data_IF_053517799845
#
_entry.id   IF_053517799845
#
_cell.length_a   1.000
_cell.length_b   1.000
_cell.length_c   1.000
_cell.angle_alpha   90.00
_cell.angle_beta   90.00
_cell.angle_gamma   90.00
#
_symmetry.space_group_name_H-M   'P 1'
#
loop_
_entity.id
_entity.type
_entity.pdbx_description
1 polymer ?
#
# COMPACT_ATOMS: atom_id res chain seq x y z
N UNK A 1 4.45 -35.20 -14.02
CA UNK A 1 3.75 -34.32 -14.09
C UNK A 1 3.42 -33.71 -12.60
N UNK A 2 4.70 -32.55 -12.49
CA UNK A 2 4.38 -31.89 -10.77
C UNK A 2 2.87 -31.73 -10.61
N UNK A 3 2.41 -31.44 -9.79
CA UNK A 3 0.95 -30.87 -9.06
C UNK A 3 1.14 -29.28 -8.95
N UNK A 4 0.28 -28.76 -9.78
CA UNK A 4 -0.24 -26.96 -9.45
C UNK A 4 -0.22 -26.52 -8.23
N UNK A 5 -0.12 -27.17 -7.00
CA UNK A 5 -0.57 -27.31 -5.93
C UNK A 5 0.78 -26.47 -5.32
N UNK A 6 1.86 -25.84 -5.23
CA UNK A 6 2.88 -25.22 -4.81
C UNK A 6 3.21 -23.78 -4.67
N UNK A 7 2.09 -23.02 -5.49
CA UNK A 7 2.21 -21.49 -6.28
C UNK A 7 1.19 -20.94 -5.32
N UNK A 8 1.28 -21.01 -4.08
CA UNK A 8 0.74 -20.07 -3.24
C UNK A 8 1.37 -19.98 -1.34
N UNK A 9 2.96 -19.80 -1.91
CA UNK A 9 3.28 -19.30 -0.49
C UNK A 9 4.07 -18.61 -0.40
N UNK A 10 3.78 -17.74 -1.39
CA UNK A 10 4.98 -16.02 -2.16
C UNK A 10 4.31 -14.82 -1.69
N UNK A 11 3.71 -14.89 -0.89
CA UNK A 11 3.13 -13.18 -0.68
C UNK A 11 2.77 -13.15 0.94
N UNK A 12 3.88 -13.75 1.47
CA UNK A 12 3.65 -13.20 3.20
C UNK A 12 4.83 -12.32 3.55
N UNK A 13 4.13 -11.27 3.84
CA UNK A 13 4.44 -10.13 4.76
C UNK A 13 6.19 -9.99 4.88
N UNK A 14 6.84 -8.91 4.04
CA UNK A 14 7.72 -8.68 4.09
C UNK A 14 7.61 -7.02 5.19
N UNK A 15 6.58 -6.81 6.02
CA UNK A 15 6.36 -5.55 6.66
C UNK A 15 7.05 -5.86 8.13
N UNK A 16 8.72 -5.14 7.37
CA UNK A 16 9.95 -5.13 8.53
C UNK A 16 10.70 -5.29 7.47
N UNK A 17 11.49 -4.23 6.88
CA UNK A 17 12.68 -3.50 6.26
C UNK A 17 13.43 -3.71 7.85
N UNK A 18 14.47 -4.32 8.43
CA UNK A 18 15.31 -4.27 9.06
C UNK A 18 16.59 -3.16 8.08
N UNK A 19 17.02 -2.07 8.65
CA UNK A 19 17.86 -1.01 8.37
C UNK A 19 19.15 -1.74 8.20
N UNK A 20 19.45 -2.76 7.52
CA UNK A 20 20.75 -3.46 7.38
C UNK A 20 21.24 -2.64 6.82
N UNK A 21 22.86 -2.27 7.99
CA UNK A 21 23.93 -1.49 7.15
C UNK A 21 23.95 -0.38 7.95
N UNK A 22 24.35 0.15 8.74
CA UNK A 22 24.58 1.20 9.60
C UNK A 22 25.80 2.10 8.77
N UNK A 23 25.43 2.89 7.77
CA UNK A 23 26.36 4.14 7.29
C UNK A 23 25.53 5.16 7.59
N UNK A 24 25.37 6.22 8.46
CA UNK A 24 24.53 7.28 8.88
C UNK A 24 24.76 8.53 7.90
N UNK A 25 25.21 8.37 7.13
CA UNK A 25 25.89 9.24 5.91
C UNK A 25 25.66 9.30 4.32
N UNK A 26 25.31 7.98 3.95
CA UNK A 26 25.50 7.54 2.86
C UNK A 26 24.34 7.38 1.85
N UNK A 27 24.15 8.72 0.69
CA UNK A 27 23.65 8.58 0.26
C UNK A 27 22.75 6.99 -1.17
N UNK A 28 21.67 7.15 -1.29
CA UNK A 28 21.64 6.00 -2.04
C UNK A 28 20.96 6.73 -3.31
N UNK A 29 21.53 6.78 -4.42
CA UNK A 29 21.13 7.37 -5.77
C UNK A 29 20.64 6.00 -6.38
N UNK A 30 19.07 5.68 -7.05
CA UNK A 30 18.88 4.56 -7.85
C UNK A 30 17.98 5.34 -7.93
N UNK A 31 17.31 4.13 -8.87
CA UNK A 31 15.42 3.69 -9.51
C UNK A 31 14.26 4.08 -8.54
N UNK A 32 13.69 4.36 -8.44
CA UNK A 32 12.70 4.53 -7.57
C UNK A 32 11.29 3.47 -7.98
N UNK A 33 11.76 1.85 -7.56
CA UNK A 33 10.82 0.98 -8.13
C UNK A 33 9.57 0.79 -7.20
N UNK A 34 9.33 1.56 -6.02
CA UNK A 34 8.09 1.68 -5.20
C UNK A 34 7.83 2.38 -4.83
N UNK A 35 6.62 2.71 -4.53
CA UNK A 35 5.86 3.84 -3.33
C UNK A 35 4.41 3.31 -2.85
N UNK A 36 4.26 3.87 -1.43
CA UNK A 36 3.25 3.13 -0.98
C UNK A 36 2.57 3.52 0.20
N UNK A 37 1.04 4.03 0.23
CA UNK A 37 0.45 4.76 1.12
C UNK A 37 -0.17 3.59 1.94
N UNK A 38 0.54 3.64 3.33
CA UNK A 38 0.30 3.06 4.62
C UNK A 38 -0.60 3.56 5.45
N UNK A 39 -1.75 3.16 6.29
CA UNK A 39 -2.47 3.67 7.26
C UNK A 39 -2.52 3.07 8.67
N UNK A 40 -2.13 3.27 9.72
CA UNK A 40 -1.96 3.04 11.14
C UNK A 40 -3.76 2.31 11.32
N UNK A 41 -4.51 1.22 11.47
CA UNK A 41 -5.46 0.84 12.13
C UNK A 41 -5.52 0.64 13.32
N UNK A 42 -6.36 1.24 14.36
CA UNK A 42 -6.12 0.59 15.85
C UNK A 42 -7.01 -0.83 15.88
N UNK A 43 -6.17 -1.34 16.96
CA UNK A 43 -6.38 -2.97 17.14
C UNK A 43 -7.38 -2.48 18.71
N UNK A 44 -8.70 -3.07 19.08
CA UNK A 44 -8.83 -3.06 20.27
C UNK A 44 -7.93 -3.37 21.55
N UNK A 45 -6.61 -4.58 20.74
CA UNK A 45 -5.77 -4.45 21.83
C UNK A 45 -4.17 -4.66 21.19
N UNK A 46 -3.60 -4.68 21.37
CA UNK A 46 -2.19 -4.63 21.44
C UNK A 46 -1.84 -3.00 20.52
N UNK A 47 -0.82 -3.35 19.09
CA UNK A 47 -0.26 -2.14 18.80
C UNK A 47 -1.38 -1.97 17.04
N UNK A 48 -1.31 -1.10 16.82
CA UNK A 48 -1.55 -0.70 15.58
C UNK A 48 -1.28 -1.59 14.44
N UNK A 49 -2.37 -1.92 13.04
CA UNK A 49 -2.18 -2.48 12.20
C UNK A 49 -1.66 -1.68 10.91
N UNK A 50 -0.62 -1.95 10.42
CA UNK A 50 -0.31 -1.37 9.08
C UNK A 50 -1.06 -1.76 8.21
N UNK A 51 -2.12 -1.07 7.10
CA UNK A 51 -2.44 -1.72 6.08
C UNK A 51 -2.17 -0.57 5.21
N UNK A 52 -1.86 -1.28 3.61
CA UNK A 52 -1.75 -0.57 2.47
C UNK A 52 -2.83 -0.04 1.93
N UNK A 53 -3.27 1.26 1.82
CA UNK A 53 -4.14 1.61 0.73
C UNK A 53 -3.71 2.08 -0.54
N UNK A 54 -2.48 2.86 -0.41
CA UNK A 54 -2.02 2.41 -2.14
C UNK A 54 -0.96 2.03 -2.53
N UNK A 55 -0.56 1.44 -3.49
CA UNK A 55 0.56 0.69 -4.07
C UNK A 55 1.39 1.38 -5.52
N UNK A 56 2.21 1.95 -5.60
CA UNK A 56 2.48 1.85 -6.93
C UNK A 56 4.32 0.67 -6.89
N UNK A 57 4.03 0.53 -8.00
CA UNK A 57 5.51 -0.47 -8.24
C UNK A 57 5.85 -0.38 -9.80
N UNK A 58 7.31 -0.21 -9.94
CA UNK A 58 7.89 -0.67 -11.38
C UNK A 58 8.96 -1.39 -11.08
N UNK A 59 8.86 -2.78 -12.43
CA UNK A 59 9.51 -3.32 -12.74
C UNK A 59 10.37 -3.09 -14.00
N UNK A 60 11.77 -2.53 -13.84
CA UNK A 60 12.80 -1.96 -14.51
C UNK A 60 12.92 -2.93 -15.61
N UNK A 61 13.54 -4.22 -15.65
CA UNK A 61 13.65 -5.21 -16.11
C UNK A 61 12.50 -5.22 -17.42
N UNK A 62 11.33 -5.24 -17.00
CA UNK A 62 10.26 -5.33 -18.05
C UNK A 62 9.36 -3.81 -18.40
N UNK A 63 9.87 -3.02 -18.00
CA UNK A 63 9.10 -1.61 -17.95
C UNK A 63 7.78 -1.67 -17.73
N UNK A 64 7.40 -2.20 -16.57
CA UNK A 64 5.73 -2.42 -16.51
C UNK A 64 5.55 -1.68 -14.96
N UNK A 65 4.61 -0.78 -15.11
CA UNK A 65 3.92 -0.50 -14.24
C UNK A 65 2.92 -1.30 -13.53
N UNK A 66 2.85 -1.39 -11.94
CA UNK A 66 1.76 -2.26 -11.45
C UNK A 66 1.24 -1.22 -10.61
N UNK A 67 -0.08 -1.01 -10.37
CA UNK A 67 -0.73 -0.14 -9.50
C UNK A 67 -2.04 -0.56 -8.78
N UNK A 68 -1.84 -0.56 -7.43
CA UNK A 68 -3.09 -1.01 -6.89
C UNK A 68 -3.81 0.01 -6.02
N UNK A 69 -4.42 0.03 -5.16
CA UNK A 69 -5.65 1.00 -4.35
C UNK A 69 -6.87 0.77 -3.76
N UNK A 70 -7.11 1.40 -2.64
CA UNK A 70 -8.22 0.96 -2.20
C UNK A 70 -9.21 1.86 -2.48
N UNK A 71 -10.42 2.01 -3.16
CA UNK A 71 -11.60 2.75 -3.60
C UNK A 71 -12.28 3.61 -2.93
N UNK A 72 -12.19 2.66 -1.45
CA UNK A 72 -12.68 3.78 -0.28
C UNK A 72 -11.66 4.89 0.21
N UNK A 73 -10.62 4.80 0.09
CA UNK A 73 -9.84 5.36 1.01
C UNK A 73 -8.35 6.25 0.27
N UNK A 74 -8.37 5.73 -1.23
CA UNK A 74 -7.48 6.29 -2.04
C UNK A 74 -8.46 6.90 -3.43
N UNK A 75 -8.54 7.89 -4.26
CA UNK A 75 -8.70 8.15 -5.58
C UNK A 75 -7.28 8.37 -6.17
N UNK A 76 -6.68 7.76 -6.69
CA UNK A 76 -5.11 8.20 -6.63
C UNK A 76 -5.18 8.89 -8.07
N UNK A 77 -5.02 9.94 -8.21
CA UNK A 77 -3.90 10.52 -9.32
C UNK A 77 -2.92 10.05 -9.75
N UNK A 78 -3.13 8.79 -10.24
CA UNK A 78 -1.82 8.19 -11.03
C UNK A 78 -1.68 8.87 -12.35
N UNK A 79 -0.74 9.49 -12.57
CA UNK A 79 -0.60 10.15 -14.05
C UNK A 79 1.30 9.55 -13.65
N UNK A 80 1.68 9.02 -14.61
CA UNK A 80 2.97 9.00 -15.43
C UNK A 80 4.04 8.12 -14.50
N UNK A 81 3.17 7.46 -13.91
CA UNK A 81 4.23 6.75 -12.20
C UNK A 81 4.15 7.71 -11.00
N UNK A 82 3.37 8.53 -11.13
CA UNK A 82 3.28 9.45 -9.98
C UNK A 82 2.04 8.49 -8.83
N UNK A 83 2.28 8.40 -7.43
CA UNK A 83 0.95 8.37 -7.17
C UNK A 83 1.08 9.51 -6.28
N UNK A 84 0.21 10.34 -6.40
CA UNK A 84 0.15 11.31 -5.24
C UNK A 84 -0.87 11.42 -4.21
N UNK A 85 -0.53 12.38 -2.83
CA UNK A 85 -1.39 12.40 -1.74
C UNK A 85 -1.62 13.95 -1.68
N UNK A 86 -3.08 14.48 -2.02
CA UNK A 86 -3.43 15.74 -2.12
C UNK A 86 -3.11 15.77 0.03
N UNK A 87 -3.66 17.29 0.13
CA UNK A 87 -3.53 17.70 1.92
C UNK A 87 -5.20 17.20 2.26
N UNK A 88 -6.09 17.49 1.71
CA UNK A 88 -7.24 16.94 1.92
C UNK A 88 -7.08 15.42 1.93
N UNK A 89 -6.66 14.51 1.33
CA UNK A 89 -6.36 13.17 1.23
C UNK A 89 -5.17 12.41 2.28
N UNK A 90 -4.62 13.55 2.89
CA UNK A 90 -3.99 13.08 3.92
C UNK A 90 -4.63 13.64 5.48
N UNK A 91 -5.08 14.92 4.96
CA UNK A 91 -6.17 15.08 6.20
C UNK A 91 -7.33 14.46 6.74
N UNK A 92 -8.20 13.43 6.15
CA UNK A 92 -9.13 12.54 5.67
C UNK A 92 -8.48 11.03 6.47
N UNK A 93 -7.24 10.60 6.07
CA UNK A 93 -6.35 9.47 6.17
C UNK A 93 -6.43 9.79 7.60
N UNK A 94 -5.77 10.75 8.09
CA UNK A 94 -5.01 11.33 9.59
C UNK A 94 -6.71 11.53 10.44
N UNK A 95 -7.74 11.67 9.88
CA UNK A 95 -9.07 12.09 10.41
C UNK A 95 -9.33 10.73 11.07
N UNK A 96 -9.11 9.64 9.92
CA UNK A 96 -9.89 8.00 10.72
C UNK A 96 -8.78 7.54 10.54
N UNK A 97 -7.67 7.60 11.13
CA UNK A 97 -6.24 6.19 11.26
C UNK A 97 -5.83 6.90 11.98
N UNK A 98 -4.77 6.28 12.71
CA UNK A 98 -4.13 6.53 13.96
C UNK A 98 -2.80 7.04 13.68
N UNK A 99 -2.33 6.96 12.39
CA UNK A 99 -1.35 7.62 11.85
C UNK A 99 -1.01 6.82 10.23
N UNK A 100 -0.87 7.83 9.36
CA UNK A 100 -0.02 7.57 7.48
C UNK A 100 0.95 7.62 7.33
N UNK A 101 1.69 6.58 7.06
CA UNK A 101 3.09 7.01 6.79
C UNK A 101 3.48 6.61 4.78
N UNK A 102 3.99 7.32 4.26
CA UNK A 102 4.34 7.21 3.17
C UNK A 102 5.88 6.10 3.02
N UNK A 103 5.75 5.35 2.07
CA UNK A 103 6.93 4.49 1.53
C UNK A 103 7.38 5.07 0.42
N UNK A 104 8.96 4.66 0.58
CA UNK A 104 9.49 4.45 -1.10
C UNK A 104 10.49 3.53 -0.86
N UNK A 105 10.92 3.01 -2.02
CA UNK A 105 11.95 2.02 -2.38
C UNK A 105 12.93 2.83 -3.39
N UNK A 106 13.78 2.87 -3.35
CA UNK A 106 14.77 2.86 -4.10
C UNK A 106 15.75 1.87 -4.62
N UNK A 107 16.87 2.04 -5.49
CA UNK A 107 17.19 0.55 -5.99
C UNK A 107 18.32 1.31 -6.85
N UNK A 108 19.35 1.21 -6.25
CA UNK A 108 20.92 1.48 -6.92
C UNK A 108 20.68 0.63 -8.32
N UNK A 109 21.41 1.05 -9.58
CA UNK A 109 21.90 0.43 -10.86
C UNK A 109 23.14 -0.16 -10.49
N UNK A 110 24.23 -0.03 -9.28
CA UNK A 110 25.28 -0.82 -9.31
C UNK A 110 24.83 -2.01 -8.62
N UNK A 111 24.32 -2.17 -8.48
CA UNK A 111 23.86 -3.60 -6.96
C UNK A 111 24.14 -3.31 -5.94
N UNK A 112 24.81 -2.12 -5.20
CA UNK A 112 24.39 -1.83 -4.14
C UNK A 112 23.44 -2.00 -3.58
N UNK A 113 23.27 -2.08 -2.10
CA UNK A 113 21.71 -1.89 -1.16
C UNK A 113 20.88 -1.13 -1.64
N UNK A 114 19.84 -1.50 -1.80
CA UNK A 114 18.17 -0.51 -1.82
C UNK A 114 18.34 0.00 -0.19
N UNK A 115 17.87 1.31 -0.94
CA UNK A 115 17.20 2.58 0.27
C UNK A 115 15.26 2.32 0.42
N UNK A 116 14.93 1.78 1.12
CA UNK A 116 13.72 1.38 1.85
C UNK A 116 13.38 2.19 2.99
N UNK A 117 12.17 3.25 3.13
CA UNK A 117 12.06 3.51 4.51
C UNK A 117 10.84 4.95 3.95
N UNK A 118 10.53 5.38 5.02
CA UNK A 118 9.31 6.13 5.09
C UNK A 118 9.74 7.55 4.73
N UNK A 119 9.39 8.11 3.98
CA UNK A 119 9.47 9.57 3.65
C UNK A 119 8.18 10.47 4.20
N UNK A 120 8.18 12.03 4.06
CA UNK A 120 7.07 13.35 4.23
C UNK A 120 6.45 13.01 2.84
N UNK A 121 4.98 13.59 2.88
CA UNK A 121 4.04 13.49 1.92
C UNK A 121 4.97 14.35 0.82
N UNK A 122 5.92 15.28 0.76
CA UNK A 122 6.23 16.71 0.43
C UNK A 122 7.51 15.41 -0.68
N UNK A 123 8.36 14.98 -0.31
CA UNK A 123 8.69 14.19 -0.80
C UNK A 123 8.31 12.58 -1.40
N UNK A 124 7.38 12.48 -0.95
CA UNK A 124 6.90 11.28 -1.45
C UNK A 124 5.93 11.57 -2.94
N UNK A 125 5.51 12.86 -2.88
CA UNK A 125 4.84 13.52 -4.17
C UNK A 125 5.39 13.99 -5.41
N UNK A 126 6.80 14.32 -4.79
CA UNK A 126 7.89 14.70 -5.88
C UNK A 126 8.94 13.36 -6.51
N UNK A 127 8.50 12.26 -5.98
CA UNK A 127 8.90 11.01 -6.55
C UNK A 127 7.87 10.42 -7.49
N UNK A 128 8.77 9.70 -9.06
CA UNK A 128 7.89 9.22 -9.56
C UNK A 128 8.52 7.41 -9.86
N UNK A 129 7.77 6.63 -9.98
CA UNK A 129 8.39 5.32 -10.06
C UNK A 129 8.92 5.20 -11.63
N UNK A 130 10.03 4.62 -11.71
CA UNK A 130 10.72 4.83 -12.91
C UNK A 130 11.26 6.07 -13.20
N UNK A 131 11.65 6.88 -12.18
CA UNK A 131 12.37 7.76 -12.11
C UNK A 131 13.44 7.37 -10.94
N UNK A 132 14.76 8.66 -11.69
CA UNK A 132 15.97 8.29 -10.63
C UNK A 132 15.70 9.24 -9.14
N UNK A 133 16.24 8.68 -8.00
CA UNK A 133 16.15 9.94 -6.79
C UNK A 133 17.26 9.29 -6.03
N UNK A 134 18.03 10.53 -5.26
CA UNK A 134 19.27 10.48 -4.52
C UNK A 134 18.22 10.46 -2.79
N UNK A 135 18.54 9.23 -1.88
CA UNK A 135 17.92 9.65 -0.54
C UNK A 135 18.81 9.58 0.41
N UNK A 136 18.75 9.94 1.51
CA UNK A 136 19.93 9.51 2.81
C UNK A 136 19.25 9.29 3.90
N UNK A 137 19.55 8.39 4.63
CA UNK A 137 18.71 8.08 5.53
C UNK A 137 18.70 8.94 6.92
N UNK A 138 17.97 9.34 8.01
CA UNK A 138 17.94 9.76 9.09
C UNK A 138 17.04 9.34 10.22
N UNK A 139 17.23 9.26 11.53
CA UNK A 139 16.37 8.94 12.50
C UNK A 139 15.68 10.50 12.92
N UNK A 140 14.19 10.23 12.80
CA UNK A 140 13.27 11.22 13.51
C UNK A 140 13.29 11.33 15.05
N UNK A 141 12.62 12.52 15.49
CA UNK A 141 12.63 12.48 16.52
C UNK A 141 11.91 11.03 17.49
N UNK A 142 10.76 10.68 17.20
CA UNK A 142 10.55 9.20 17.25
C UNK A 142 11.60 8.12 17.56
N UNK A 143 12.64 7.98 17.02
CA UNK A 143 13.97 7.36 16.18
C UNK A 143 13.36 6.80 15.64
N UNK A 144 12.83 6.68 14.66
CA UNK A 144 12.52 5.75 13.68
C UNK A 144 13.26 6.45 12.62
N UNK A 145 13.37 5.87 11.91
CA UNK A 145 14.25 5.80 10.50
C UNK A 145 13.45 5.77 9.24
N UNK A 146 13.77 7.02 8.78
CA UNK A 146 13.16 7.63 7.51
C UNK A 146 14.10 8.06 6.72
N UNK A 147 13.33 8.63 5.18
CA UNK A 147 14.60 8.49 4.08
C UNK A 147 14.11 10.32 4.15
N UNK A 148 15.21 11.18 3.65
CA UNK A 148 15.41 12.16 3.19
C UNK A 148 15.89 12.46 1.67
N UNK A 149 14.82 13.03 0.73
CA UNK A 149 14.86 13.04 -0.29
C UNK A 149 16.00 14.48 -0.45
N UNK A 150 17.57 14.16 -1.21
CA UNK A 150 18.25 15.05 -1.77
C UNK A 150 17.62 15.48 -3.05
N UNK A 151 17.53 14.19 -4.07
CA UNK A 151 17.15 15.04 -5.69
C UNK A 151 16.34 13.71 -5.99
N UNK A 152 15.98 14.29 -7.15
CA UNK A 152 15.36 13.80 -7.94
C UNK A 152 15.15 13.86 -9.56
N UNK A 153 14.74 12.72 -10.43
CA UNK A 153 15.31 13.56 -11.74
C UNK A 153 13.67 12.07 -12.14
N UNK A 154 12.26 13.04 -12.59
CA UNK A 154 11.10 12.35 -12.88
C UNK A 154 11.56 11.35 -14.13
N UNK A 155 10.86 10.27 -14.28
CA UNK A 155 10.90 9.22 -15.31
C UNK A 155 10.57 9.65 -16.93
N UNK A 156 11.44 9.86 -17.89
CA UNK A 156 10.90 10.11 -18.97
C UNK A 156 9.84 9.69 -19.56
N UNK A 157 8.86 10.36 -20.18
CA UNK A 157 7.43 9.81 -21.16
C UNK A 157 8.27 9.08 -22.31
N UNK A 158 8.07 7.77 -22.27
CA UNK A 158 8.06 6.67 -22.98
C UNK A 158 6.34 6.47 -23.99
N UNK A 159 6.12 6.76 -25.24
CA UNK A 159 5.09 5.79 -26.03
C UNK A 159 4.47 4.88 -25.37
N UNK A 160 5.53 3.77 -24.99
CA UNK A 160 4.98 2.37 -24.28
C UNK A 160 4.53 2.45 -23.04
N UNK A 161 4.17 3.47 -22.89
CA UNK A 161 2.96 3.59 -21.15
C UNK A 161 1.64 3.06 -21.57
N UNK A 162 1.13 2.60 -22.71
CA UNK A 162 0.12 1.56 -23.17
C UNK A 162 0.23 0.25 -22.20
N UNK A 163 0.65 0.04 -21.27
CA UNK A 163 1.01 -1.39 -20.43
C UNK A 163 0.98 -0.90 -19.20
N UNK A 164 0.32 0.19 -18.68
CA UNK A 164 -0.01 0.49 -17.31
C UNK A 164 -1.22 -0.28 -16.82
N UNK A 165 -0.82 -1.57 -15.88
CA UNK A 165 -1.82 -2.04 -15.15
C UNK A 165 -2.15 -1.56 -13.54
N UNK A 166 -3.07 -1.06 -13.56
CA UNK A 166 -3.44 0.16 -12.13
C UNK A 166 -5.06 0.04 -11.94
N UNK A 167 -4.88 -0.62 -10.80
CA UNK A 167 -6.55 -1.59 -10.73
C UNK A 167 -7.05 -1.26 -9.23
N UNK A 168 -8.38 -0.80 -9.08
CA UNK A 168 -8.77 -0.78 -7.81
C UNK A 168 -8.99 -2.03 -7.05
N UNK A 169 -8.44 -2.11 -5.70
CA UNK A 169 -8.28 -3.77 -5.35
C UNK A 169 -10.20 -3.56 -5.24
N UNK A 170 -10.49 -5.17 -5.68
CA UNK A 170 -11.60 -5.46 -5.68
C UNK A 170 -11.42 -5.92 -4.21
N UNK A 171 -12.17 -4.96 -3.72
CA UNK A 171 -13.23 -5.09 -2.05
C UNK A 171 -13.50 -6.44 -2.20
N UNK A 172 -13.54 -7.52 -1.89
CA UNK A 172 -14.18 -8.68 -1.62
C UNK A 172 -15.44 -7.55 -0.75
N UNK A 173 -16.39 -7.40 -1.23
CA UNK A 173 -17.76 -7.21 -0.69
C UNK A 173 -17.99 -8.61 0.46
N UNK A 174 -17.81 -8.20 1.32
CA UNK A 174 -18.51 -9.10 2.41
C UNK A 174 -20.14 -8.94 1.81
N UNK A 175 -19.97 -10.04 1.39
CA UNK A 175 -21.69 -10.45 1.39
C UNK A 175 -21.48 -10.71 3.13
N UNK A 176 -22.41 -10.04 3.10
CA UNK A 176 -23.07 -9.87 4.32
C UNK A 176 -24.12 -10.91 3.98
N UNK A 177 -23.84 -12.65 4.30
CA UNK A 177 -24.47 -13.34 4.44
C UNK A 177 -24.81 -12.72 5.32
N UNK A 178 -26.54 -12.15 5.63
CA UNK A 178 -27.93 -12.01 6.38
C UNK A 178 -27.51 -13.60 6.71
N UNK A 179 -26.89 -13.97 7.95
CA UNK A 179 -27.33 -14.79 8.52
C UNK A 179 -28.69 -14.46 8.74
N UNK A 180 -30.06 -14.46 7.69
CA UNK A 180 -31.05 -14.84 8.72
C UNK A 180 -30.89 -15.42 10.11
N UNK A 181 -30.73 -14.99 11.33
CA UNK A 181 -31.32 -15.98 12.47
C UNK A 181 -32.96 -16.30 11.94
N UNK A 182 -33.11 -17.40 11.42
CA UNK A 182 -34.38 -18.31 11.64
C UNK A 182 -33.67 -19.24 13.09
N UNK A 183 -34.50 -18.08 14.21
CA UNK A 183 -34.43 -18.85 15.36
C UNK A 183 -35.89 -19.80 15.42
N UNK A 184 -35.74 -20.95 14.27
CA UNK A 184 -36.31 -21.88 14.33
C UNK A 184 -37.12 -22.80 16.07
N UNK A 185 -36.97 -22.21 16.81
CA UNK A 185 -37.27 -22.98 18.20
C UNK A 185 -38.95 -23.07 17.95
N UNK A 186 -38.85 -24.58 17.01
CA UNK A 186 -40.57 -25.30 17.01
C UNK A 186 -40.35 -26.80 17.98
N UNK A 187 -40.82 -26.08 19.25
CA UNK A 187 -41.56 -27.78 19.96
C UNK A 187 -42.94 -27.22 20.07
N UNK A 188 -44.02 -28.32 20.40
CA UNK A 188 -45.22 -28.29 19.58
C UNK A 188 -45.90 -27.82 20.88
N UNK A 189 -47.36 -27.07 20.34
CA UNK A 189 -48.62 -27.13 20.47
C UNK A 189 -49.37 -26.18 19.51
N UNK A 190 -50.39 -26.92 19.09
CA UNK A 190 -51.57 -26.02 18.26
C UNK A 190 -51.48 -25.53 17.04
N UNK A 191 -50.98 -26.28 15.68
CA UNK A 191 -51.50 -25.59 14.74
C UNK A 191 -51.76 -24.36 14.25
N UNK A 192 -51.13 -23.40 13.51
CA UNK A 192 -50.80 -22.37 12.23
C UNK A 192 -50.06 -21.20 12.52
N UNK A 193 -48.84 -21.62 11.40
CA UNK A 193 -47.91 -20.70 11.60
C UNK A 193 -48.33 -19.83 9.85
N UNK A 194 -48.89 -18.37 10.94
CA UNK A 194 -48.90 -17.36 9.83
C UNK A 194 -47.20 -16.37 9.67
N UNK A 195 -46.75 -16.60 8.56
CA UNK A 195 -45.43 -15.61 8.54
C UNK A 195 -45.87 -13.81 8.15
N UNK A 196 -46.19 -13.23 8.84
CA UNK A 196 -46.50 -11.70 8.55
C UNK A 196 -44.86 -11.33 8.24
N UNK A 197 -44.49 -10.68 7.04
CA UNK A 197 -43.00 -9.99 6.60
C UNK A 197 -43.80 -8.67 6.02
N UNK A 198 -42.93 -7.48 7.04
CA UNK A 198 -43.29 -6.60 7.43
C UNK A 198 -41.78 -5.52 6.66
N UNK A 199 -42.23 -4.88 5.78
CA UNK A 199 -41.23 -4.37 4.82
C UNK A 199 -40.51 -3.22 5.03
#
# INVERSE_FOLDING_TARGET
MPSRRQLLAGLGTAAGGALAGCTLFDRTTGIVTRKQVHVEVPRRVGRATKMGVAVLAFEPDRGLLHGEYDPEHADPDVENGALTVSEQLHEELTTRFEGVRFYVNVVPEDGSNPAGGNVDRQAFNALSVGGTATVGTYFGDDRSGRLRLHDTVPRERTLQDSRRDVRPRRTYRRRLIRHRFCSALLWPVGGKTICEVWY
#
